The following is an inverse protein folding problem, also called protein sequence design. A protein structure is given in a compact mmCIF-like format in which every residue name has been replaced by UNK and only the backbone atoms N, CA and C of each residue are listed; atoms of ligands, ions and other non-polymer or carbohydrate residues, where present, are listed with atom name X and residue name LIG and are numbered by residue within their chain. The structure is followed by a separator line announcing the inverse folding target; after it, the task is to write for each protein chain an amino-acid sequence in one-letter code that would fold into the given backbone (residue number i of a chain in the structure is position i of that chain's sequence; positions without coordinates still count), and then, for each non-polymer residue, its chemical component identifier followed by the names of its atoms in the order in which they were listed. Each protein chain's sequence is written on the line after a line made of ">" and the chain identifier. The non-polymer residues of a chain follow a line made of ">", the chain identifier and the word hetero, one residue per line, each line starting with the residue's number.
data_IF_278901838505
#
_entry.id   IF_278901838505
#
_cell.length_a   1.000
_cell.length_b   1.000
_cell.length_c   1.000
_cell.angle_alpha   90.00
_cell.angle_beta   90.00
_cell.angle_gamma   90.00
#
_symmetry.space_group_name_H-M   'P 1'
#
loop_
_entity.id
_entity.type
_entity.pdbx_description
1 polymer ?
#
# COMPACT_ATOMS: atom_id res chain seq x y z
N UNK A 1 -16.46 14.37 20.13
CA UNK A 1 -15.62 13.66 18.71
C UNK A 1 -16.22 12.31 18.54
N UNK A 2 -17.36 11.62 17.87
CA UNK A 2 -17.56 10.75 17.59
C UNK A 2 -17.37 9.58 16.97
N UNK A 3 -16.58 8.49 17.92
CA UNK A 3 -15.47 7.95 17.62
C UNK A 3 -15.91 7.32 16.41
N UNK A 4 -17.17 6.51 16.24
CA UNK A 4 -17.85 6.07 15.17
C UNK A 4 -17.94 6.62 14.10
N UNK A 5 -18.25 7.74 13.78
CA UNK A 5 -18.13 8.94 12.79
C UNK A 5 -16.34 8.19 12.35
N UNK A 6 -15.72 9.18 12.90
CA UNK A 6 -14.39 9.31 12.68
C UNK A 6 -13.72 7.67 11.99
N UNK A 7 -14.17 6.29 12.57
CA UNK A 7 -13.94 4.88 12.21
C UNK A 7 -14.64 5.12 10.85
N UNK A 8 -15.67 5.46 10.50
CA UNK A 8 -16.62 5.24 8.96
C UNK A 8 -15.63 6.61 8.47
N UNK A 9 -15.37 7.12 8.41
CA UNK A 9 -14.61 8.02 7.63
C UNK A 9 -13.46 7.34 6.93
N UNK A 10 -12.30 7.05 8.08
CA UNK A 10 -11.38 6.46 8.02
C UNK A 10 -11.57 5.51 6.94
N UNK A 11 -12.45 4.61 7.08
CA UNK A 11 -12.40 3.03 6.67
C UNK A 11 -13.09 3.33 4.76
N UNK A 12 -14.29 4.72 4.54
CA UNK A 12 -14.06 5.14 3.48
C UNK A 12 -12.58 5.98 2.61
N UNK A 13 -12.28 6.78 3.48
CA UNK A 13 -10.89 6.75 2.87
C UNK A 13 -9.81 5.77 1.97
N UNK A 14 -9.43 4.60 3.08
CA UNK A 14 -8.93 3.87 2.89
C UNK A 14 -9.55 2.75 1.82
N UNK A 15 -10.97 2.64 1.18
CA UNK A 15 -11.60 1.73 0.66
C UNK A 15 -11.10 2.88 -0.93
N UNK A 16 -11.16 4.12 -0.32
CA UNK A 16 -11.22 4.79 -1.75
C UNK A 16 -9.34 5.10 -1.90
N UNK A 17 -8.65 5.08 -0.83
CA UNK A 17 -6.85 4.88 -1.08
C UNK A 17 -6.94 3.17 -1.71
N UNK A 18 -7.32 2.52 -1.25
CA UNK A 18 -7.32 1.11 -2.01
C UNK A 18 -7.81 0.67 -3.51
N UNK A 19 -8.54 1.42 -3.92
CA UNK A 19 -9.21 1.80 -5.20
C UNK A 19 -7.70 2.40 -5.98
N UNK A 20 -7.21 3.32 -5.30
CA UNK A 20 -6.67 4.11 -6.63
C UNK A 20 -4.69 2.86 -6.19
N UNK A 21 -4.48 2.50 -5.33
CA UNK A 21 -3.37 1.71 -5.48
C UNK A 21 -3.77 0.55 -6.46
N UNK A 22 -4.85 -0.12 -6.54
CA UNK A 22 -5.13 -0.81 -7.75
C UNK A 22 -5.01 -0.40 -8.82
N UNK A 23 -5.66 1.03 -9.19
CA UNK A 23 -4.95 1.37 -10.44
C UNK A 23 -3.80 1.33 -10.94
N UNK A 24 -2.91 1.72 -9.66
CA UNK A 24 -1.38 2.19 -10.14
C UNK A 24 -1.10 0.80 -10.29
N UNK A 25 -1.09 -0.48 -9.57
CA UNK A 25 -0.86 -1.49 -9.74
C UNK A 25 -1.17 -1.88 -11.62
N UNK A 26 -2.70 -1.57 -11.95
CA UNK A 26 -2.88 -1.73 -13.29
C UNK A 26 -2.16 -1.50 -14.05
N UNK A 27 -1.97 -0.13 -13.95
CA UNK A 27 -0.92 0.73 -14.79
C UNK A 27 0.36 0.26 -14.93
N UNK A 28 0.88 0.22 -14.07
CA UNK A 28 2.33 -0.29 -14.16
C UNK A 28 2.43 -2.22 -14.39
N UNK A 29 1.41 -2.67 -14.62
CA UNK A 29 1.24 -4.23 -15.37
C UNK A 29 1.22 -3.62 -16.64
N UNK A 30 1.10 -2.78 -17.31
CA UNK A 30 0.65 -2.45 -18.48
C UNK A 30 1.97 -1.30 -19.39
N UNK A 31 2.35 -0.86 -18.23
CA UNK A 31 3.66 0.20 -18.81
C UNK A 31 4.74 -0.07 -18.55
N UNK A 32 5.99 0.28 -19.08
CA UNK A 32 7.47 -0.56 -19.18
C UNK A 32 8.06 0.74 -19.64
N UNK A 33 8.99 1.46 -18.67
CA UNK A 33 9.64 1.10 -17.70
C UNK A 33 8.08 1.12 -16.17
N UNK A 34 8.13 0.39 -15.34
CA UNK A 34 6.91 0.36 -14.28
C UNK A 34 7.77 1.08 -12.44
N UNK A 35 8.67 1.39 -12.69
CA UNK A 35 9.41 2.22 -11.64
C UNK A 35 8.92 3.29 -11.15
N UNK A 36 8.27 3.97 -11.85
CA UNK A 36 7.49 5.27 -11.16
C UNK A 36 6.06 4.58 -10.06
N UNK A 37 5.42 3.69 -10.76
CA UNK A 37 4.59 3.12 -9.98
C UNK A 37 5.01 1.79 -8.35
N UNK A 38 5.95 1.40 -8.78
CA UNK A 38 6.99 0.58 -7.95
C UNK A 38 7.22 1.96 -6.23
N UNK A 39 7.74 2.71 -7.16
CA UNK A 39 7.97 3.69 -5.96
C UNK A 39 6.65 4.35 -5.25
N UNK A 40 5.71 4.84 -5.98
CA UNK A 40 4.79 4.91 -5.05
C UNK A 40 3.89 4.10 -4.32
N UNK A 41 3.91 2.85 -4.96
CA UNK A 41 3.24 1.75 -4.43
C UNK A 41 4.10 1.53 -2.74
N UNK A 42 5.74 1.45 -2.57
CA UNK A 42 6.05 1.38 -1.71
C UNK A 42 6.16 2.99 -0.95
N UNK A 43 6.34 3.85 -1.02
CA UNK A 43 6.38 4.94 0.19
C UNK A 43 4.97 5.10 0.23
N UNK A 44 3.64 5.24 -0.46
CA UNK A 44 2.06 4.97 0.61
C UNK A 44 1.91 3.65 1.24
N UNK A 45 3.11 2.79 1.02
CA UNK A 45 3.04 1.77 2.40
C UNK A 45 3.58 2.03 3.66
N UNK A 46 4.92 2.50 3.30
CA UNK A 46 5.86 2.85 4.19
C UNK A 46 5.48 3.99 4.95
N UNK A 47 4.55 5.03 4.40
CA UNK A 47 3.45 6.24 4.88
C UNK A 47 2.52 5.74 5.69
N UNK A 48 2.02 4.81 5.40
CA UNK A 48 0.94 4.27 6.38
C UNK A 48 1.24 3.75 6.97
N UNK A 49 2.47 2.89 7.20
CA UNK A 49 2.99 1.77 7.83
C UNK A 49 3.44 2.91 9.50
N UNK A 50 3.97 3.55 9.25
CA UNK A 50 4.49 4.57 10.33
C UNK A 50 2.79 4.78 11.26
N UNK A 51 1.94 5.23 10.82
CA UNK A 51 0.88 5.89 12.16
C UNK A 51 -0.25 4.64 12.38
N UNK A 52 0.09 3.27 11.42
CA UNK A 52 -0.71 2.12 11.66
C UNK A 52 -0.01 1.25 13.13
N UNK A 53 1.14 1.57 13.16
CA UNK A 53 2.36 1.51 14.43
C UNK A 53 1.77 1.86 15.22
N UNK A 54 2.36 3.24 15.58
CA UNK A 54 1.74 4.52 16.17
C UNK A 54 0.76 4.14 17.18
N UNK A 55 -0.46 4.10 16.18
CA UNK A 55 -1.62 4.12 16.86
C UNK A 55 -2.05 2.52 17.50
N UNK A 56 -1.54 1.25 16.81
CA UNK A 56 -1.41 0.07 18.02
C UNK A 56 -0.42 0.55 19.40
N UNK A 57 0.40 0.72 19.09
CA UNK A 57 1.44 1.30 20.77
C UNK A 57 0.43 2.26 21.34
N UNK A 58 -0.15 2.92 21.05
CA UNK A 58 -1.28 3.78 21.91
C UNK A 58 -2.27 2.67 22.85
N UNK A 59 -2.37 1.77 22.49
CA UNK A 59 -3.07 0.53 23.36
C UNK A 59 -4.35 1.12 24.01
N UNK A 60 -4.89 2.37 23.48
CA UNK A 60 -5.80 3.06 23.49
C UNK A 60 -7.02 2.76 22.69
N UNK A 61 -8.43 2.29 23.37
CA UNK A 61 -9.93 2.37 21.99
C UNK A 61 -9.88 4.18 21.53
N UNK A 62 -10.41 4.00 20.61
CA UNK A 62 -10.56 3.47 19.59
C UNK A 62 -9.16 3.23 18.64
N UNK A 63 -7.65 3.87 18.87
CA UNK A 63 -6.58 3.89 18.19
C UNK A 63 -6.10 2.20 17.69
N UNK A 64 -6.46 1.05 18.45
CA UNK A 64 -5.86 -0.29 18.01
C UNK A 64 -6.80 -0.45 16.71
N UNK A 65 -8.05 -0.26 16.36
CA UNK A 65 -9.21 -0.59 15.04
C UNK A 65 -8.19 0.18 13.70
N UNK A 66 -8.10 1.41 14.22
CA UNK A 66 -7.50 2.47 13.20
C UNK A 66 -6.33 1.99 13.00
N UNK A 67 -5.05 1.39 13.79
CA UNK A 67 -3.83 1.07 13.32
C UNK A 67 -3.92 -0.13 12.25
N UNK A 68 -4.80 -1.46 12.82
CA UNK A 68 -5.01 -2.77 12.33
C UNK A 68 -5.80 -1.56 10.67
N UNK A 69 -6.38 -0.99 10.60
CA UNK A 69 -6.90 -0.90 9.65
C UNK A 69 -5.72 -0.29 8.56
N UNK A 70 -5.06 1.12 8.85
CA UNK A 70 -3.91 1.47 8.11
C UNK A 70 -2.96 0.43 8.22
N UNK A 71 -2.50 -0.43 9.23
CA UNK A 71 -1.03 -1.57 8.79
C UNK A 71 -1.85 -2.53 7.60
N UNK A 72 -3.55 -3.30 7.41
CA UNK A 72 -3.45 -3.74 6.49
C UNK A 72 -3.90 -2.79 4.93
N UNK A 73 -3.95 -1.78 4.99
CA UNK A 73 -3.88 -1.16 3.39
C UNK A 73 -2.44 -1.00 3.22
N UNK A 74 -1.29 -0.49 4.21
CA UNK A 74 0.22 -0.12 3.74
C UNK A 74 0.48 -2.16 3.34
N UNK A 75 0.26 -2.90 3.91
CA UNK A 75 0.73 -4.45 2.90
C UNK A 75 0.42 -4.66 1.98
N UNK A 76 -1.08 -4.32 1.90
CA UNK A 76 -1.59 -4.17 0.04
C UNK A 76 -0.55 -3.61 -0.38
N UNK A 77 -0.28 -1.69 -0.55
CA UNK A 77 0.12 -1.68 -1.08
C UNK A 77 1.98 -2.26 -1.30
N UNK A 78 2.12 -2.63 -0.15
CA UNK A 78 3.84 -3.54 -0.46
C UNK A 78 3.66 -4.59 -0.78
N UNK A 79 2.61 -5.53 -1.09
CA UNK A 79 2.51 -6.18 -1.90
C UNK A 79 2.33 -6.21 -3.36
N UNK A 80 1.61 -4.88 -3.96
CA UNK A 80 1.45 -4.48 -4.90
C UNK A 80 2.59 -4.56 -5.48
N UNK A 81 3.62 -3.63 -4.96
CA UNK A 81 4.79 -3.13 -5.28
C UNK A 81 5.95 -4.53 -5.74
N UNK A 82 5.98 -5.06 -4.19
CA UNK A 82 6.56 -6.80 -5.04
C UNK A 82 6.14 -7.44 -6.37
N UNK A 83 4.30 -7.29 -6.78
CA UNK A 83 4.18 -8.11 -7.91
C UNK A 83 4.91 -6.83 -8.91
N UNK A 84 4.86 -5.87 -8.76
CA UNK A 84 5.49 -5.18 -10.00
C UNK A 84 6.95 -4.98 -10.06
N UNK A 85 7.62 -5.50 -8.58
CA UNK A 85 9.00 -5.66 -9.03
C UNK A 85 9.67 -7.13 -9.52
N UNK A 86 8.30 -8.31 -9.22
CA UNK A 86 8.89 -9.75 -9.92
C UNK A 86 8.71 -9.29 -11.06
N UNK A 87 7.45 -8.67 -12.13
CA UNK A 87 7.14 -8.69 -13.25
C UNK A 87 8.21 -8.19 -14.20
N UNK A 88 9.12 -6.94 -13.07
CA UNK A 88 10.07 -5.73 -13.68
C UNK A 88 11.42 -6.95 -13.85
N UNK A 89 12.12 -7.60 -12.52
CA UNK A 89 12.69 -9.04 -12.92
C UNK A 89 12.38 -9.52 -14.04
N UNK A 90 11.49 -10.77 -14.45
CA UNK A 90 11.06 -11.19 -15.29
C UNK A 90 11.17 -10.69 -16.78
N UNK A 91 11.10 -9.26 -17.15
CA UNK A 91 10.94 -9.00 -17.97
C UNK A 91 12.71 -8.28 -18.76
N UNK A 92 13.94 -8.49 -17.69
CA UNK A 92 15.15 -8.35 -18.26
C UNK A 92 15.53 -9.92 -18.97
N UNK A 93 15.86 -10.10 -20.19
CA UNK A 93 16.37 -11.30 -20.68
C UNK A 93 17.47 -11.43 -19.93
N UNK A 94 17.72 -12.59 -19.74
CA UNK A 94 18.95 -13.44 -19.09
C UNK A 94 19.79 -13.25 -20.37
N UNK A 95 21.28 -12.42 -20.36
CA UNK A 95 21.56 -11.94 -21.11
C UNK A 95 22.43 -13.62 -21.45
N UNK A 96 22.64 -13.84 -22.39
CA UNK A 96 23.33 -15.28 -22.50
C UNK A 96 24.51 -14.41 -22.49
N UNK A 97 25.38 -13.78 -21.71
CA UNK A 97 27.01 -14.23 -22.06
C UNK A 97 27.64 -15.19 -22.55
N UNK A 98 28.47 -14.99 -23.65
CA UNK A 98 29.15 -16.02 -24.33
C UNK A 98 29.25 -17.20 -23.96
#
# INVERSE_FOLDING_TARGET
>A
MNTSFVTLALTLLLAAHYITQKKLLRSGLNTTPCTAQINRLLLNGILLMIPAIWAVMLHRHPYGIWGGLLFIESTVCLSFARKLIKKGTRRKPANPST
#
